data_IF_070632499189
#
_entry.id   IF_070632499189
#
_cell.length_a   1.000
_cell.length_b   1.000
_cell.length_c   1.000
_cell.angle_alpha   90.00
_cell.angle_beta   90.00
_cell.angle_gamma   90.00
#
_symmetry.space_group_name_H-M   'P 1'
#
loop_
_entity.id
_entity.type
_entity.pdbx_description
1 polymer ?
#
# COMPACT_ATOMS: atom_id res chain seq x y z
N UNK A 1 8.60 -5.06 -1.81
CA UNK A 1 9.46 -5.94 -2.62
C UNK A 1 9.07 -7.40 -3.27
N UNK A 2 7.42 -7.70 -2.94
CA UNK A 2 6.86 -8.92 -3.53
C UNK A 2 7.38 -9.86 -4.74
N UNK A 3 7.47 -9.39 -5.78
CA UNK A 3 8.26 -10.16 -6.81
C UNK A 3 9.35 -11.08 -6.60
N UNK A 4 10.42 -10.13 -5.95
CA UNK A 4 11.72 -10.45 -5.43
C UNK A 4 11.57 -11.33 -4.53
N UNK A 5 10.76 -11.37 -2.80
CA UNK A 5 10.68 -12.00 -1.95
C UNK A 5 9.59 -13.58 -2.72
N UNK A 6 9.00 -13.47 -3.79
CA UNK A 6 8.45 -14.62 -4.11
C UNK A 6 9.34 -15.42 -5.13
N UNK A 7 10.30 -15.16 -5.83
CA UNK A 7 11.38 -15.59 -6.87
C UNK A 7 12.01 -16.29 -5.70
N UNK A 8 12.89 -15.33 -4.91
CA UNK A 8 13.48 -16.21 -3.89
C UNK A 8 13.30 -17.51 -2.77
N UNK A 9 11.56 -17.52 -2.62
CA UNK A 9 10.83 -18.48 -1.88
C UNK A 9 10.94 -19.42 -3.06
N UNK A 10 10.31 -19.56 -4.24
CA UNK A 10 10.57 -20.62 -5.24
C UNK A 10 11.17 -21.22 -5.53
N UNK A 11 12.39 -20.42 -5.32
CA UNK A 11 14.12 -21.21 -5.53
C UNK A 11 14.73 -21.28 -4.58
N UNK A 12 13.90 -21.81 -3.29
CA UNK A 12 14.74 -21.79 -1.91
C UNK A 12 15.46 -21.48 -1.41
N UNK A 13 15.78 -20.43 -2.16
CA UNK A 13 16.48 -18.95 -1.29
C UNK A 13 15.66 -18.49 -0.05
N UNK A 14 16.19 -17.79 1.22
CA UNK A 14 15.77 -17.64 2.34
C UNK A 14 15.83 -16.03 1.76
N UNK A 15 14.25 -15.46 2.11
CA UNK A 15 14.55 -13.49 2.02
C UNK A 15 15.31 -12.95 2.15
N UNK A 16 16.33 -11.94 1.65
CA UNK A 16 17.03 -11.44 2.06
C UNK A 16 17.11 -9.98 1.29
N UNK A 17 17.39 -8.69 2.11
CA UNK A 17 17.17 -7.38 1.53
C UNK A 17 15.84 -6.88 1.17
N UNK A 18 14.48 -7.86 1.50
CA UNK A 18 13.01 -7.98 0.71
C UNK A 18 12.27 -7.62 1.83
N UNK A 19 12.36 -7.78 3.04
CA UNK A 19 11.71 -7.46 4.27
C UNK A 19 12.12 -5.71 4.71
N UNK A 20 11.27 -4.50 4.13
CA UNK A 20 12.26 -3.67 4.38
C UNK A 20 10.68 -2.90 4.53
N UNK A 21 10.36 -2.24 5.75
CA UNK A 21 9.31 -1.74 6.37
C UNK A 21 8.52 -0.15 5.84
N UNK A 22 7.70 -0.78 5.35
CA UNK A 22 6.65 0.37 4.75
C UNK A 22 6.40 1.79 5.31
N UNK A 23 6.60 3.09 5.25
CA UNK A 23 6.07 4.59 5.65
C UNK A 23 5.19 4.40 5.70
N UNK A 24 4.74 5.16 6.77
CA UNK A 24 2.80 5.69 6.20
C UNK A 24 2.68 6.76 5.30
N UNK A 25 2.59 6.18 3.92
CA UNK A 25 2.57 6.75 2.60
C UNK A 25 1.12 8.15 2.80
N UNK A 26 0.13 7.88 3.73
CA UNK A 26 -1.06 8.57 3.64
C UNK A 26 -0.50 9.92 4.81
N UNK A 27 0.18 10.03 5.56
CA UNK A 27 0.92 11.07 6.49
C UNK A 27 2.01 11.47 5.67
N UNK A 28 2.73 10.92 4.94
CA UNK A 28 3.61 11.30 3.73
C UNK A 28 2.18 12.54 2.96
N UNK A 29 1.88 11.90 2.44
CA UNK A 29 0.96 12.49 1.55
C UNK A 29 0.20 14.15 1.92
N UNK A 30 -0.46 13.56 3.15
CA UNK A 30 -1.03 15.00 3.66
C UNK A 30 -0.01 15.89 4.08
N UNK A 31 0.88 15.42 4.61
CA UNK A 31 2.34 16.62 4.67
C UNK A 31 3.00 17.41 3.43
N UNK A 32 2.13 16.36 2.08
CA UNK A 32 2.72 16.93 0.94
C UNK A 32 1.33 17.76 0.81
N UNK A 33 0.15 18.15 1.53
CA UNK A 33 -0.51 18.72 0.51
C UNK A 33 -1.43 18.02 0.00
N UNK A 34 -1.79 16.56 -0.02
CA UNK A 34 -2.41 15.85 -0.76
C UNK A 34 -3.56 15.43 0.30
N UNK A 35 -4.73 14.85 -0.33
CA UNK A 35 -5.53 13.90 0.73
C UNK A 35 -5.26 12.43 1.08
N UNK A 36 -4.75 12.16 2.02
CA UNK A 36 -3.97 11.38 2.49
C UNK A 36 -5.00 10.60 3.74
N UNK A 37 -4.95 8.99 2.94
CA UNK A 37 -6.23 7.95 3.46
C UNK A 37 -5.40 6.67 3.61
N UNK A 38 -5.43 6.47 4.64
CA UNK A 38 -5.20 4.97 4.90
C UNK A 38 -6.44 4.32 5.04
N UNK A 39 -6.61 2.63 4.32
CA UNK A 39 -7.06 2.01 3.68
C UNK A 39 -6.90 0.61 5.37
N UNK A 40 -7.80 0.50 5.83
CA UNK A 40 -8.09 -0.64 6.67
C UNK A 40 -8.24 -2.09 6.35
N UNK A 41 -9.44 -1.88 4.75
CA UNK A 41 -9.72 -2.70 4.70
C UNK A 41 -10.12 -3.01 3.20
N UNK A 42 -10.08 -4.20 2.48
CA UNK A 42 -10.05 -4.12 0.68
C UNK A 42 -11.81 -3.35 0.81
N UNK A 43 -12.86 -3.68 1.64
CA UNK A 43 -14.20 -3.55 1.56
C UNK A 43 -14.24 -1.94 1.47
N UNK A 44 -13.15 -0.95 1.69
CA UNK A 44 -13.61 0.36 1.81
C UNK A 44 -13.13 1.30 0.68
N UNK A 45 -12.33 0.49 -0.20
CA UNK A 45 -11.48 0.96 -0.94
C UNK A 45 -12.29 1.60 -2.45
N UNK A 46 -13.78 1.09 -2.52
CA UNK A 46 -14.39 1.70 -3.51
C UNK A 46 -15.01 3.05 -2.78
N UNK A 47 -15.26 3.14 -1.61
CA UNK A 47 -16.03 4.38 -1.03
C UNK A 47 -14.80 5.78 -0.91
N UNK A 48 -13.77 5.08 -0.79
CA UNK A 48 -12.08 6.02 -0.57
C UNK A 48 -12.02 6.80 -1.97
N UNK A 49 -11.94 5.82 -2.76
CA UNK A 49 -11.94 5.94 -4.06
C UNK A 49 -12.98 6.95 -4.92
N UNK A 50 -13.98 6.82 -4.59
CA UNK A 50 -15.06 8.04 -4.69
C UNK A 50 -14.62 9.38 -4.51
N UNK A 51 -14.57 9.45 -3.18
CA UNK A 51 -13.85 10.56 -2.29
C UNK A 51 -12.94 11.03 -3.07
N UNK A 52 -12.01 10.06 -3.61
CA UNK A 52 -10.68 10.83 -3.58
C UNK A 52 -10.56 11.27 -4.91
N UNK A 53 -11.55 11.08 -6.33
CA UNK A 53 -11.90 11.14 -7.35
C UNK A 53 -12.64 12.72 -7.46
N UNK A 54 -12.81 13.51 -6.35
CA UNK A 54 -13.64 14.54 -6.00
C UNK A 54 -12.73 15.05 -5.57
N UNK A 55 -12.15 14.83 -4.63
CA UNK A 55 -11.46 15.67 -3.98
C UNK A 55 -10.87 16.93 -4.69
N UNK A 56 -10.51 18.27 -4.00
CA UNK A 56 -10.00 19.51 -4.16
C UNK A 56 -8.42 19.20 -4.97
N UNK A 57 -7.62 18.51 -4.35
CA UNK A 57 -6.46 18.25 -4.30
C UNK A 57 -5.63 16.76 -5.05
N UNK A 58 -4.79 16.48 -5.15
CA UNK A 58 -4.09 14.97 -5.87
C UNK A 58 -4.35 14.11 -4.24
N UNK A 59 -4.65 12.87 -4.57
CA UNK A 59 -4.95 11.97 -3.80
C UNK A 59 -4.10 10.48 -3.26
N UNK A 60 -3.48 10.09 -1.87
CA UNK A 60 -3.02 9.04 -1.84
C UNK A 60 -3.65 8.35 -1.33
N UNK A 61 -4.42 7.15 -1.41
CA UNK A 61 -4.61 6.15 -0.65
C UNK A 61 -3.77 4.84 -0.23
N UNK A 62 -3.24 4.88 0.50
CA UNK A 62 -2.52 3.78 1.30
C UNK A 62 -2.76 2.37 1.72
N UNK A 63 -3.47 1.54 1.57
CA UNK A 63 -3.49 -0.15 1.76
C UNK A 63 -2.29 -0.74 1.89
N UNK A 64 -1.99 -1.63 2.91
CA UNK A 64 -1.21 -2.77 3.23
C UNK A 64 -1.80 -4.23 1.94
N UNK A 65 -0.74 -4.33 1.24
CA UNK A 65 -1.32 -5.80 0.50
C UNK A 65 -1.46 -6.94 1.86
N UNK A 66 -2.43 -7.57 1.26
CA UNK A 66 -2.86 -8.88 2.61
C UNK A 66 -1.92 -10.23 2.22
N UNK A 67 -1.31 -10.78 2.73
CA UNK A 67 -1.12 -12.73 2.15
C UNK A 67 -2.02 -12.99 1.58
N UNK A 68 -1.97 -13.13 0.05
CA UNK A 68 -2.24 -13.96 -0.46
C UNK A 68 -2.19 -15.38 -0.21
N UNK A 69 -3.11 -16.00 0.60
CA UNK A 69 -2.67 -17.71 1.26
C UNK A 69 -3.40 -18.35 -0.01
N UNK A 70 -2.34 -18.94 -0.81
CA UNK A 70 -2.05 -20.09 -2.11
C UNK A 70 -2.77 -21.05 -1.44
#
# INVERSE_FOLDING_TARGET
>A
YGQIRHNMQRRGYPPLGVDIPSPDFAAIGRAMGCHGVTIESPGDLGEELGKALVADRPTVLHMMEGETSA
#
